data_IF_999016268740
#
_entry.id   IF_999016268740
#
_cell.length_a   1.000
_cell.length_b   1.000
_cell.length_c   1.000
_cell.angle_alpha   90.00
_cell.angle_beta   90.00
_cell.angle_gamma   90.00
#
_symmetry.space_group_name_H-M   'P 1'
#
loop_
_entity.id
_entity.type
_entity.pdbx_description
1 polymer ?
#
# COMPACT_ATOMS: atom_id res chain seq x y z
N UNK A 1 13.99 2.18 6.24
CA UNK A 1 13.39 3.37 5.37
C UNK A 1 13.43 4.25 6.55
N UNK A 2 11.73 4.20 7.08
CA UNK A 2 11.69 5.08 8.22
C UNK A 2 12.33 5.63 8.84
N UNK A 3 12.94 4.07 9.63
CA UNK A 3 13.79 4.19 11.00
C UNK A 3 15.61 5.19 10.34
N UNK A 4 15.80 4.64 9.07
CA UNK A 4 16.58 5.65 8.96
C UNK A 4 16.66 6.67 8.64
N UNK A 5 15.39 7.38 8.74
CA UNK A 5 15.44 8.97 8.02
C UNK A 5 14.88 9.43 9.69
N UNK A 6 14.17 8.60 10.24
CA UNK A 6 14.15 9.54 11.99
C UNK A 6 15.27 9.31 12.65
N UNK A 7 16.44 8.75 12.02
CA UNK A 7 17.78 8.82 12.45
C UNK A 7 18.82 9.57 11.64
N UNK A 8 18.24 10.35 10.67
CA UNK A 8 18.83 11.07 9.72
C UNK A 8 20.00 10.40 9.14
N UNK A 9 20.21 8.85 8.70
CA UNK A 9 20.68 8.41 7.73
C UNK A 9 20.45 8.70 6.49
N UNK A 10 18.87 8.91 6.61
CA UNK A 10 18.81 9.79 4.40
C UNK A 10 17.79 10.41 5.20
N UNK A 11 17.81 11.44 4.08
CA UNK A 11 17.35 13.28 3.88
C UNK A 11 16.50 12.91 2.44
N UNK A 12 15.52 13.52 2.66
CA UNK A 12 14.83 14.95 3.59
C UNK A 12 14.21 14.12 4.52
N UNK A 13 13.93 14.42 5.51
CA UNK A 13 13.17 13.83 6.67
C UNK A 13 11.62 14.17 6.42
N UNK A 14 11.11 12.39 6.31
CA UNK A 14 9.52 12.48 5.55
C UNK A 14 8.63 13.93 5.90
N UNK A 15 7.51 14.05 5.70
CA UNK A 15 6.47 15.05 6.34
C UNK A 15 5.40 13.75 6.84
N UNK A 16 5.56 12.91 6.08
CA UNK A 16 4.52 11.35 6.58
C UNK A 16 5.33 10.36 6.27
N UNK A 17 4.33 9.05 6.66
CA UNK A 17 4.10 7.70 6.30
C UNK A 17 2.76 7.68 6.26
N UNK A 18 2.60 6.38 5.26
CA UNK A 18 1.28 5.89 4.85
C UNK A 18 1.52 4.53 4.66
N UNK A 19 0.49 3.70 5.43
CA UNK A 19 0.61 1.94 5.51
C UNK A 19 -1.19 2.09 4.98
N UNK A 20 -1.07 0.91 3.95
CA UNK A 20 -2.09 0.58 3.52
C UNK A 20 -2.05 -0.73 3.84
N UNK A 21 -3.20 -0.91 4.76
CA UNK A 21 -3.81 -1.87 5.63
C UNK A 21 -4.88 -2.54 4.64
N UNK A 22 -4.54 -3.77 4.47
CA UNK A 22 -5.26 -4.85 3.58
C UNK A 22 -6.25 -5.46 4.66
N UNK A 23 -5.89 -5.28 5.97
CA UNK A 23 -7.23 -6.19 6.70
C UNK A 23 -6.61 -7.78 6.91
N UNK A 24 -5.66 -7.96 6.38
CA UNK A 24 -5.02 -9.33 5.87
C UNK A 24 -3.92 -9.50 6.15
N UNK A 25 -2.84 -8.53 7.10
CA UNK A 25 -1.35 -9.00 7.38
C UNK A 25 -1.28 -9.78 8.24
N UNK A 26 0.01 -10.20 8.52
CA UNK A 26 0.36 -11.44 9.75
C UNK A 26 0.08 -9.90 10.69
N UNK A 27 -0.01 -10.71 11.82
CA UNK A 27 -0.06 -10.04 13.44
C UNK A 27 1.21 -9.59 13.49
N UNK A 28 2.27 -9.99 13.13
CA UNK A 28 3.57 -9.75 13.73
C UNK A 28 4.06 -8.17 12.83
N UNK A 29 2.94 -8.16 11.33
CA UNK A 29 3.06 -6.88 11.11
C UNK A 29 2.29 -5.76 11.53
N UNK A 30 1.38 -5.92 12.51
CA UNK A 30 0.69 -5.11 12.92
C UNK A 30 1.59 -4.83 14.47
N UNK A 31 2.11 -5.72 14.72
CA UNK A 31 2.90 -5.20 16.13
C UNK A 31 4.20 -4.50 15.49
N UNK A 32 4.48 -5.21 14.64
CA UNK A 32 5.74 -3.98 14.17
C UNK A 32 5.49 -2.60 13.86
N UNK A 33 4.11 -2.87 13.02
CA UNK A 33 3.85 -1.04 13.16
C UNK A 33 3.83 -0.29 14.39
N UNK A 34 3.21 -0.86 15.30
CA UNK A 34 2.52 -0.59 16.42
C UNK A 34 4.28 0.57 17.42
N UNK A 35 5.04 -0.63 17.31
CA UNK A 35 6.29 -0.11 17.55
C UNK A 35 7.07 0.72 16.81
N UNK A 36 7.04 0.84 15.38
CA UNK A 36 7.81 1.98 14.51
C UNK A 36 6.79 3.12 14.56
N UNK A 37 5.04 3.60 15.24
CA UNK A 37 5.10 4.86 14.93
C UNK A 37 5.26 5.52 16.71
N UNK A 38 5.29 4.40 17.17
CA UNK A 38 6.48 5.12 19.02
C UNK A 38 7.82 5.57 18.56
N UNK A 39 8.33 5.06 17.32
CA UNK A 39 9.81 5.54 17.14
C UNK A 39 10.26 6.47 15.90
N UNK A 40 8.86 7.08 15.39
CA UNK A 40 8.92 8.05 14.57
C UNK A 40 8.46 9.19 14.40
N UNK A 41 9.41 10.30 14.18
CA UNK A 41 9.61 11.83 14.49
C UNK A 41 8.32 12.62 13.19
N UNK A 42 7.54 11.74 12.86
CA UNK A 42 6.22 12.12 11.70
C UNK A 42 4.94 11.13 11.72
N UNK A 43 4.27 11.67 11.79
CA UNK A 43 3.21 10.81 11.52
C UNK A 43 2.84 9.97 10.18
N UNK A 44 2.21 8.46 11.44
CA UNK A 44 1.94 7.20 9.97
C UNK A 44 0.75 7.10 10.34
N UNK A 45 0.13 7.21 8.69
CA UNK A 45 -1.62 7.03 8.47
C UNK A 45 -1.48 5.86 8.42
N UNK A 46 -2.89 4.95 8.77
CA UNK A 46 -3.43 3.74 8.59
C UNK A 46 -4.56 4.13 7.50
N UNK A 47 -4.57 3.27 6.71
CA UNK A 47 -5.39 3.62 5.44
C UNK A 47 -5.82 2.42 4.76
N UNK A 48 -7.12 2.25 4.88
CA UNK A 48 -7.93 0.49 4.26
C UNK A 48 -8.77 1.22 3.39
N UNK A 49 -9.11 -0.24 2.35
CA UNK A 49 -10.24 -0.05 1.40
C UNK A 49 -11.15 -1.30 1.79
N UNK A 50 -10.69 -1.78 2.81
CA UNK A 50 -11.67 -2.77 3.10
C UNK A 50 -10.86 -4.09 3.89
N UNK A 51 -11.58 -5.38 4.18
CA UNK A 51 -10.77 -6.50 4.64
C UNK A 51 -10.91 -7.20 2.87
N UNK A 52 -9.56 -7.78 3.07
CA UNK A 52 -9.13 -8.35 1.68
C UNK A 52 -9.99 -10.04 1.89
N UNK A 53 -9.44 -10.53 2.84
CA UNK A 53 -10.39 -12.02 2.84
C UNK A 53 -11.47 -11.88 3.42
N UNK A 54 -12.06 -10.92 3.67
CA UNK A 54 -13.44 -11.05 3.94
C UNK A 54 -13.83 -10.70 2.38
N UNK A 55 -13.77 -9.95 1.49
CA UNK A 55 -14.20 -9.61 0.16
C UNK A 55 -13.82 -10.70 -0.68
N UNK A 56 -12.18 -11.72 -0.29
CA UNK A 56 -12.30 -12.70 -1.12
C UNK A 56 -13.16 -14.12 -0.94
N UNK A 57 -13.62 -14.04 0.67
CA UNK A 57 -14.38 -15.19 1.14
C UNK A 57 -16.04 -14.61 0.10
N UNK A 58 -16.90 -13.67 0.59
CA UNK A 58 -17.84 -13.40 0.21
C UNK A 58 -18.01 -12.85 -1.16
N UNK A 59 -16.96 -12.58 -1.88
CA UNK A 59 -17.36 -12.59 -3.09
C UNK A 59 -18.09 -13.89 -4.57
N UNK A 60 -19.32 -14.30 -4.25
CA UNK A 60 -19.96 -14.84 -4.46
C UNK A 60 -20.29 -14.70 -6.24
N UNK A 61 -19.53 -14.18 -6.60
CA UNK A 61 -19.81 -14.42 -8.52
C UNK A 61 -19.11 -13.40 -9.11
N UNK A 62 -17.90 -13.75 -9.96
CA UNK A 62 -18.08 -12.80 -11.06
C UNK A 62 -18.98 -11.87 -11.90
N UNK A 63 -19.46 -10.61 -11.97
CA UNK A 63 -20.63 -10.21 -12.58
C UNK A 63 -21.73 -9.52 -11.47
N UNK A 64 -21.30 -9.78 -10.24
CA UNK A 64 -22.68 -8.78 -9.30
C UNK A 64 -22.34 -7.84 -9.40
N UNK A 65 -23.55 -6.72 -9.44
CA UNK A 65 -23.35 -5.50 -9.81
C UNK A 65 -22.61 -4.68 -8.60
N UNK A 66 -22.48 -5.20 -7.55
CA UNK A 66 -22.18 -4.58 -6.11
C UNK A 66 -20.96 -4.78 -5.40
N UNK A 67 -20.26 -5.81 -5.83
CA UNK A 67 -18.95 -6.15 -4.60
C UNK A 67 -17.56 -6.16 -5.89
N UNK A 68 -16.72 -5.67 -5.35
CA UNK A 68 -15.28 -5.44 -5.98
C UNK A 68 -14.73 -7.24 -5.60
N UNK A 69 -14.43 -7.77 -6.79
CA UNK A 69 -13.61 -8.69 -6.88
C UNK A 69 -12.74 -8.87 -6.63
N UNK A 70 -12.26 -9.06 -4.76
CA UNK A 70 -10.61 -9.13 -4.95
C UNK A 70 -10.16 -10.05 -5.35
N UNK A 71 -9.38 -9.59 -6.70
CA UNK A 71 -8.23 -10.63 -7.03
C UNK A 71 -7.14 -11.04 -6.72
N UNK A 72 -7.11 -11.92 -5.72
CA UNK A 72 -5.71 -12.28 -5.41
C UNK A 72 -5.14 -13.36 -6.79
N UNK A 73 -3.41 -13.09 -6.80
CA UNK A 73 -3.09 -14.09 -7.40
C UNK A 73 -3.29 -15.90 -6.88
N UNK A 74 -3.64 -16.06 -7.59
CA UNK A 74 -4.11 -17.72 -7.81
C UNK A 74 -3.41 -18.32 -9.47
N UNK A 75 -3.26 -19.52 -9.06
CA UNK A 75 -3.00 -20.30 -10.60
C UNK A 75 -4.29 -21.28 -11.00
N UNK A 76 -4.69 -21.12 -11.99
CA UNK A 76 -5.82 -22.08 -12.57
C UNK A 76 -5.63 -23.21 -12.98
N UNK A 77 -6.31 -24.19 -12.93
CA UNK A 77 -6.54 -25.36 -13.30
C UNK A 77 -5.34 -25.66 -14.54
N UNK A 78 -5.58 -24.66 -15.23
CA UNK A 78 -5.33 -24.62 -17.01
C UNK A 78 -3.87 -23.75 -16.85
N UNK A 79 -3.15 -23.36 -15.86
CA UNK A 79 -1.84 -23.03 -15.80
C UNK A 79 -1.42 -21.53 -15.85
N UNK A 80 -3.01 -20.96 -15.89
CA UNK A 80 -3.26 -19.17 -16.01
C UNK A 80 -2.86 -18.75 -14.82
N UNK A 81 -2.46 -17.67 -14.42
CA UNK A 81 -2.27 -17.12 -13.61
C UNK A 81 -3.61 -15.73 -13.60
N UNK A 82 -3.99 -15.81 -12.14
CA UNK A 82 -4.98 -14.59 -12.16
C UNK A 82 -4.86 -13.18 -11.90
N UNK A 83 -6.15 -12.24 -12.23
CA UNK A 83 -5.23 -10.86 -12.26
C UNK A 83 -5.46 -10.33 -10.99
N UNK A 84 -3.63 -9.97 -10.70
CA UNK A 84 -3.42 -9.44 -9.34
C UNK A 84 -4.04 -8.07 -9.86
N UNK A 85 -4.98 -7.81 -9.07
CA UNK A 85 -5.42 -6.55 -8.48
C UNK A 85 -5.56 -5.90 -7.28
N UNK A 86 -5.19 -6.94 -6.22
CA UNK A 86 -5.28 -6.48 -5.33
C UNK A 86 -4.13 -5.34 -4.61
N UNK A 87 -3.37 -5.46 -5.44
CA UNK A 87 -2.03 -4.88 -4.81
C UNK A 87 -2.96 -2.85 -5.43
N UNK A 88 -3.44 -2.54 -6.78
CA UNK A 88 -3.85 -1.65 -6.50
C UNK A 88 -4.94 -1.02 -6.21
N UNK A 89 -6.11 -2.31 -5.80
CA UNK A 89 -7.10 -1.65 -5.15
C UNK A 89 -7.06 -1.49 -3.77
N UNK A 90 -6.56 -2.40 -2.87
CA UNK A 90 -6.13 -1.99 -1.36
C UNK A 90 -5.33 -1.34 -1.20
N UNK A 91 -3.68 -1.43 -1.78
CA UNK A 91 -2.68 -0.77 -1.41
C UNK A 91 -2.56 0.81 -2.04
N UNK A 92 -2.65 0.47 -3.76
CA UNK A 92 -2.13 2.00 -4.26
C UNK A 92 -3.39 2.97 -3.96
N UNK A 93 -4.92 2.58 -3.73
CA UNK A 93 -6.08 3.37 -4.36
C UNK A 93 -6.33 4.26 -3.11
N UNK A 94 -5.90 3.25 -1.99
CA UNK A 94 -6.12 3.97 -0.57
C UNK A 94 -4.59 5.31 -0.60
N UNK A 95 -3.68 5.20 -0.37
CA UNK A 95 -2.14 5.58 -0.51
C UNK A 95 -2.86 7.14 -1.32
N UNK A 96 -2.98 6.42 -2.32
CA UNK A 96 -3.15 7.57 -3.43
C UNK A 96 -4.63 8.91 -3.07
N UNK A 97 -5.26 8.23 -2.64
CA UNK A 97 -6.57 9.08 -1.87
C UNK A 97 -5.73 9.82 -0.88
N UNK A 98 -4.99 9.34 0.52
CA UNK A 98 -4.26 9.92 1.35
C UNK A 98 -3.38 10.92 0.97
N UNK A 99 -2.53 10.45 0.29
CA UNK A 99 -1.48 11.25 0.05
C UNK A 99 -2.54 12.81 -1.02
N UNK A 100 -3.79 12.81 -1.36
CA UNK A 100 -4.20 13.81 -1.89
C UNK A 100 -5.02 14.96 -0.89
N UNK A 101 -5.49 13.93 -0.03
CA UNK A 101 -5.94 14.40 1.40
C UNK A 101 -4.85 15.36 2.09
N UNK A 102 -3.79 14.62 2.24
CA UNK A 102 -2.59 15.70 2.73
C UNK A 102 -2.11 16.89 2.01
N UNK A 103 -2.20 16.71 0.64
CA UNK A 103 -1.82 17.74 0.41
C UNK A 103 -2.96 19.02 -0.19
N UNK A 104 -3.93 18.74 0.30
CA UNK A 104 -5.34 19.57 0.45
C UNK A 104 -5.95 19.89 -1.25
N UNK A 105 -5.48 19.21 -2.10
CA UNK A 105 -5.55 19.40 -3.47
C UNK A 105 -6.41 17.82 -4.36
N UNK A 106 -7.27 18.53 -5.03
CA UNK A 106 -7.76 17.21 -5.57
C UNK A 106 -6.87 16.25 -6.67
N UNK A 107 -5.90 17.11 -7.26
CA UNK A 107 -4.77 15.95 -8.25
C UNK A 107 -3.71 16.51 -8.06
N UNK A 108 -2.42 16.30 -7.47
CA UNK A 108 -0.90 17.08 -7.15
C UNK A 108 -0.38 17.12 -8.12
N UNK A 109 -0.26 18.33 -8.81
CA UNK A 109 1.07 18.52 -9.65
C UNK A 109 2.32 17.81 -10.11
N UNK A 110 3.04 17.62 -11.11
CA UNK A 110 3.85 16.71 -11.11
C UNK A 110 4.89 17.28 -10.50
N UNK A 111 5.45 16.39 -9.75
CA UNK A 111 6.77 16.88 -9.06
C UNK A 111 6.39 17.25 -7.86
N UNK A 112 4.77 17.35 -7.07
CA UNK A 112 4.57 18.20 -5.92
C UNK A 112 5.05 17.15 -4.77
N UNK A 113 4.97 15.80 -5.27
CA UNK A 113 5.41 14.72 -3.98
C UNK A 113 6.35 13.74 -4.20
N UNK A 114 7.29 13.54 -3.50
CA UNK A 114 8.32 12.83 -3.30
C UNK A 114 7.60 11.58 -2.65
N UNK A 115 7.97 10.03 -3.36
CA UNK A 115 7.56 9.22 -2.20
C UNK A 115 8.22 7.63 -2.92
N UNK A 116 8.27 7.65 -1.13
CA UNK A 116 9.89 6.83 -0.90
C UNK A 116 8.97 5.40 -0.89
N UNK A 117 9.35 4.28 -1.38
CA UNK A 117 8.72 3.16 -1.69
C UNK A 117 10.25 1.78 -1.16
N UNK A 118 9.92 1.12 -0.19
CA UNK A 118 10.77 0.36 0.03
C UNK A 118 11.03 -0.68 -0.98
N UNK A 119 12.22 -0.93 -1.51
CA UNK A 119 12.28 -2.06 -2.22
C UNK A 119 13.60 -2.47 -1.71
N UNK A 120 13.86 -3.74 -2.44
CA UNK A 120 15.04 -4.78 -1.61
C UNK A 120 16.06 -4.76 -2.68
N UNK A 121 17.16 -5.18 -2.54
CA UNK A 121 18.30 -5.15 -3.79
C UNK A 121 17.63 -6.13 -4.53
N UNK A 122 17.16 -7.67 -3.93
CA UNK A 122 16.42 -8.82 -4.77
C UNK A 122 15.55 -8.61 -5.58
N UNK A 123 14.90 -7.30 -5.13
CA UNK A 123 13.51 -6.52 -6.15
C UNK A 123 13.58 -5.23 -7.39
N UNK A 124 15.33 -5.17 -6.94
CA UNK A 124 15.64 -4.33 -7.63
C UNK A 124 15.26 -3.96 -9.52
N UNK A 125 14.74 -5.19 -9.98
CA UNK A 125 14.25 -4.93 -11.05
C UNK A 125 13.13 -4.42 -11.31
N UNK A 126 12.35 -4.64 -10.34
CA UNK A 126 10.57 -3.99 -10.10
C UNK A 126 10.74 -2.22 -9.75
N UNK A 127 12.10 -1.90 -9.77
CA UNK A 127 11.96 -0.48 -10.18
C UNK A 127 12.11 0.18 -11.36
N UNK A 128 10.70 0.60 -11.76
CA UNK A 128 10.61 1.44 -13.17
C UNK A 128 11.17 2.66 -12.91
N UNK A 129 11.60 3.26 -13.73
CA UNK A 129 12.08 4.78 -14.48
C UNK A 129 10.88 5.21 -14.53
N UNK A 130 10.24 5.82 -13.86
CA UNK A 130 9.38 6.86 -13.94
C UNK A 130 9.85 8.02 -14.96
N UNK A 131 9.87 8.09 -16.09
CA UNK A 131 10.24 9.56 -16.61
C UNK A 131 9.23 10.81 -16.71
#
# INVERSE_FOLDING_TARGET
>A
MALMAARGLITPMPDAAIFADTGWEPIAVYNWLYQLEEKLPFPVYRVSEGNLREDLLNSTRPGGTERRYASVPFFTGNGGMGMRQCTKDYKLVPLWRKTRELLGQGRPKPGAVSMWIGISTDEAQRMKHNG
#
